data_IF_313736403056
#
_entry.id   IF_313736403056
#
_cell.length_a   1.000
_cell.length_b   1.000
_cell.length_c   1.000
_cell.angle_alpha   90.00
_cell.angle_beta   90.00
_cell.angle_gamma   90.00
#
_symmetry.space_group_name_H-M   'P 1'
#
loop_
_entity.id
_entity.type
_entity.pdbx_description
1 polymer ?
#
# COMPACT_ATOMS: atom_id res chain seq x y z
N UNK A 1 -19.53 8.20 -5.53
CA UNK A 1 -18.34 8.51 -5.19
C UNK A 1 -17.59 7.74 -3.97
N UNK A 2 -17.07 6.57 -4.39
CA UNK A 2 -16.35 5.80 -2.73
C UNK A 2 -15.43 6.15 -2.60
N UNK A 3 -15.12 6.40 -1.87
CA UNK A 3 -13.93 6.41 -0.64
C UNK A 3 -13.67 5.56 0.26
N UNK A 4 -12.31 5.04 0.54
CA UNK A 4 -11.80 4.36 1.64
C UNK A 4 -10.88 4.68 2.23
N UNK A 5 -10.72 4.70 3.45
CA UNK A 5 -9.75 5.50 4.64
C UNK A 5 -8.60 4.05 4.61
N UNK A 6 -7.50 4.82 4.82
CA UNK A 6 -6.21 4.19 4.94
C UNK A 6 -6.00 3.39 6.43
N UNK A 7 -6.62 3.94 7.19
CA UNK A 7 -6.77 3.43 8.45
C UNK A 7 -7.51 1.89 8.27
N UNK A 8 -8.72 1.55 7.31
CA UNK A 8 -9.38 0.78 7.15
C UNK A 8 -8.44 -0.46 5.61
N UNK A 9 -7.43 0.16 5.01
CA UNK A 9 -6.12 -0.77 4.64
C UNK A 9 -5.25 -1.18 5.38
N UNK A 10 -5.07 -0.55 6.44
CA UNK A 10 -3.76 -1.17 7.43
C UNK A 10 -3.81 -2.20 8.48
N UNK A 11 -4.41 -2.49 7.85
CA UNK A 11 -5.42 -4.37 8.59
C UNK A 11 -5.23 -5.10 7.93
N UNK A 12 -5.18 -5.02 6.57
CA UNK A 12 -5.14 -5.82 5.52
C UNK A 12 -4.20 -6.49 4.62
N UNK A 13 -4.07 -7.97 4.71
CA UNK A 13 -3.38 -7.81 2.87
C UNK A 13 -3.16 -6.77 2.43
N UNK A 14 -1.85 -7.14 1.32
CA UNK A 14 -1.33 -6.03 0.48
C UNK A 14 -2.39 -6.37 -1.08
N UNK A 15 -2.43 -7.55 -0.84
CA UNK A 15 -3.56 -8.31 -1.98
C UNK A 15 -5.03 -7.52 -1.87
N UNK A 16 -5.52 -7.78 -0.61
CA UNK A 16 -6.66 -7.32 0.14
C UNK A 16 -7.33 -5.64 0.04
N UNK A 17 -5.76 -5.42 0.60
CA UNK A 17 -5.51 -3.51 0.39
C UNK A 17 -6.18 -2.99 -0.87
N UNK A 18 -5.29 -3.95 -2.20
CA UNK A 18 -5.09 -3.77 -3.35
C UNK A 18 -6.95 -3.52 -3.76
N UNK A 19 -7.10 -4.75 -3.77
CA UNK A 19 -8.68 -5.13 -4.15
C UNK A 19 -9.94 -4.02 -3.86
N UNK A 20 -9.72 -3.47 -2.80
CA UNK A 20 -10.40 -2.66 -2.01
C UNK A 20 -10.10 -1.05 -2.58
N UNK A 21 -8.44 -1.21 -2.71
CA UNK A 21 -8.36 0.18 -3.54
C UNK A 21 -8.71 0.24 -4.73
N UNK A 22 -9.08 -0.64 -5.76
CA UNK A 22 -9.35 -0.76 -6.97
C UNK A 22 -10.98 -0.71 -7.30
N UNK A 23 -12.08 -1.07 -6.09
CA UNK A 23 -13.07 -0.77 -5.86
C UNK A 23 -13.53 0.43 -5.74
N UNK A 24 -12.30 1.76 -4.72
CA UNK A 24 -12.81 2.90 -4.64
C UNK A 24 -12.36 3.63 -5.74
N UNK A 25 -12.63 5.05 -5.78
CA UNK A 25 -12.72 6.62 -6.46
C UNK A 25 -10.97 6.90 -5.93
N UNK A 26 -11.57 7.05 -4.28
CA UNK A 26 -10.14 8.12 -3.66
C UNK A 26 -9.95 7.19 -2.76
N UNK A 27 -8.95 7.58 -2.03
CA UNK A 27 -8.25 7.12 -0.61
C UNK A 27 -8.30 8.49 0.12
N UNK A 28 -8.43 8.05 1.39
CA UNK A 28 -8.40 9.15 2.29
C UNK A 28 -6.70 8.75 2.75
N UNK A 29 -6.25 9.30 3.50
CA UNK A 29 -5.07 9.10 4.33
C UNK A 29 -5.07 9.97 5.40
N UNK A 30 -4.19 9.87 6.54
CA UNK A 30 -4.18 10.49 8.03
C UNK A 30 -4.20 12.32 7.92
N UNK A 31 -4.05 12.38 7.00
CA UNK A 31 -3.98 13.75 7.31
C UNK A 31 -5.82 14.54 6.88
N UNK A 32 -6.22 13.33 6.09
CA UNK A 32 -7.42 13.86 5.64
C UNK A 32 -7.58 14.48 4.19
N UNK A 33 -6.19 14.11 3.06
CA UNK A 33 -6.61 14.59 2.08
C UNK A 33 -6.90 13.21 1.22
N UNK A 34 -7.61 13.51 0.25
CA UNK A 34 -7.81 12.76 -1.07
C UNK A 34 -6.99 12.37 -1.91
N UNK A 35 -6.49 11.10 -2.04
CA UNK A 35 -5.81 10.70 -3.16
C UNK A 35 -6.17 9.89 -4.38
N UNK A 36 -6.13 10.33 -5.66
CA UNK A 36 -7.14 9.09 -6.79
C UNK A 36 -6.68 7.24 -6.54
N UNK A 37 -7.67 6.57 -6.23
CA UNK A 37 -7.19 4.78 -6.18
C UNK A 37 -6.19 4.65 -6.72
N UNK A 38 -6.18 4.87 -8.25
CA UNK A 38 -5.20 4.47 -9.17
C UNK A 38 -3.80 4.62 -9.11
N UNK A 39 -3.76 6.08 -8.13
CA UNK A 39 -2.77 6.55 -7.42
C UNK A 39 -1.94 5.72 -6.65
N UNK A 40 -2.78 5.96 -5.62
CA UNK A 40 -2.53 5.65 -4.17
C UNK A 40 -2.43 3.44 -4.92
N UNK A 41 -2.62 2.84 -5.26
CA UNK A 41 -2.60 1.70 -5.88
C UNK A 41 -1.09 1.08 -6.11
N UNK A 42 -0.85 2.54 -7.16
CA UNK A 42 0.84 1.92 -7.42
C UNK A 42 1.66 2.67 -6.18
N UNK A 43 1.13 3.07 -5.51
CA UNK A 43 2.11 3.33 -4.47
C UNK A 43 2.13 1.99 -3.39
N UNK A 44 1.05 1.29 -3.08
CA UNK A 44 0.99 0.29 -2.37
C UNK A 44 1.72 -0.84 -3.16
N UNK A 45 1.46 -0.82 -4.43
CA UNK A 45 2.25 -2.36 -5.18
C UNK A 45 3.64 -2.04 -4.96
N UNK A 46 4.45 -0.61 -5.30
CA UNK A 46 5.32 -0.53 -5.09
C UNK A 46 5.98 -0.42 -3.63
N UNK A 47 5.79 -0.54 -2.46
CA UNK A 47 6.21 -0.52 -1.56
C UNK A 47 6.06 -1.52 -0.69
N UNK A 48 5.43 -2.70 -1.43
CA UNK A 48 5.71 -4.04 -0.92
C UNK A 48 6.39 -4.71 -1.68
N UNK A 49 7.27 -4.35 -3.10
CA UNK A 49 8.45 -4.48 -3.74
C UNK A 49 9.92 -4.54 -2.83
N UNK A 50 9.73 -3.09 -2.31
CA UNK A 50 10.59 -2.62 -1.35
C UNK A 50 10.98 -3.44 -0.30
N UNK A 51 10.36 -3.79 0.60
CA UNK A 51 10.05 -5.30 1.72
C UNK A 51 10.84 -6.70 1.09
N UNK A 52 10.53 -7.09 0.19
CA UNK A 52 10.69 -7.55 -0.96
C UNK A 52 12.57 -8.12 -1.18
N UNK A 53 12.84 -6.49 -1.37
CA UNK A 53 14.22 -6.57 -1.58
C UNK A 53 15.06 -6.63 -0.67
N UNK A 54 14.66 -6.12 1.07
CA UNK A 54 15.27 -5.77 2.16
C UNK A 54 15.69 -7.40 2.72
N UNK A 55 14.17 -7.85 2.63
CA UNK A 55 14.25 -9.52 3.11
C UNK A 55 15.81 -10.30 2.49
N UNK A 56 16.03 -10.14 1.08
CA UNK A 56 17.20 -10.38 0.16
C UNK A 56 18.27 -10.27 0.51
N UNK A 57 18.72 -8.77 1.39
CA UNK A 57 19.97 -8.40 1.18
C UNK A 57 20.60 -8.36 2.64
N UNK A 58 20.36 -9.36 3.52
CA UNK A 58 21.18 -9.47 5.26
C UNK A 58 21.46 -10.86 4.78
N UNK A 59 21.99 -11.24 3.96
CA UNK A 59 22.95 -12.30 3.88
C UNK A 59 24.29 -11.37 3.87
N UNK A 60 24.41 -10.86 5.47
CA UNK A 60 26.07 -10.49 5.74
C UNK A 60 26.90 -11.35 5.65
N UNK A 61 28.12 -11.37 5.02
CA UNK A 61 29.08 -12.49 4.86
C UNK A 61 29.59 -11.98 6.05
N UNK A 62 29.95 -12.93 6.78
CA UNK A 62 30.67 -13.43 8.11
C UNK A 62 31.99 -13.53 7.59
N UNK A 63 32.82 -12.60 7.69
CA UNK A 63 34.41 -12.82 7.59
C UNK A 63 35.05 -13.39 8.73
#
# INVERSE_FOLDING_TARGET
MRVVSVFELRGLPVREALERVREAEWVMDEGGTFIPSEEFARILENSGSVHKRLTHKHKVVRA
#
